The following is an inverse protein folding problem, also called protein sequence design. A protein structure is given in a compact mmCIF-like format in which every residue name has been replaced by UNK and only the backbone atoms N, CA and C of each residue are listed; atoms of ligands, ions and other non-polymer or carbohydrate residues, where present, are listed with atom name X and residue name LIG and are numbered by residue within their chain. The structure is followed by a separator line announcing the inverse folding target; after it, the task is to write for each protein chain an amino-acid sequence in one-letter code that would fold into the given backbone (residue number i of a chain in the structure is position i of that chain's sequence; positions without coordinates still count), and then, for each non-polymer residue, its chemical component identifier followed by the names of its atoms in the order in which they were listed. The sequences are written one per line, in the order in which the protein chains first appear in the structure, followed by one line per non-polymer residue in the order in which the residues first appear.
data_IF_925086779160
#
_entry.id   IF_925086779160
#
_cell.length_a   1.000
_cell.length_b   1.000
_cell.length_c   1.000
_cell.angle_alpha   90.00
_cell.angle_beta   90.00
_cell.angle_gamma   90.00
#
_symmetry.space_group_name_H-M   'P 1'
#
loop_
_entity.id
_entity.type
_entity.pdbx_description
1 polymer ?
#
# COMPACT_ATOMS: atom_id res chain seq x y z
N UNK A 1 33.29 -1.26 11.99
CA UNK A 1 32.02 -1.05 11.09
C UNK A 1 31.89 -1.56 9.86
N UNK A 2 31.51 -2.92 9.93
CA UNK A 2 31.56 -3.69 8.53
C UNK A 2 30.49 -2.74 7.42
N UNK A 3 31.04 -2.17 6.52
CA UNK A 3 30.23 -1.87 5.20
C UNK A 3 29.59 -2.29 4.44
N UNK A 4 28.88 -2.85 4.61
CA UNK A 4 28.07 -3.86 3.68
C UNK A 4 27.49 -2.83 2.74
N UNK A 5 28.28 -2.89 1.27
CA UNK A 5 27.87 -2.59 0.36
C UNK A 5 26.09 -2.12 0.07
N UNK A 6 25.57 -1.27 -0.04
CA UNK A 6 24.10 -1.06 -0.48
C UNK A 6 23.75 -2.29 -1.46
N UNK A 7 22.52 -3.03 -1.56
CA UNK A 7 21.99 -3.77 -2.50
C UNK A 7 22.03 -3.26 -3.89
N UNK A 8 22.41 -3.94 -4.70
CA UNK A 8 21.99 -3.34 -6.23
C UNK A 8 20.33 -3.72 -6.54
N UNK A 9 19.98 -3.33 -7.40
CA UNK A 9 18.78 -2.58 -7.90
C UNK A 9 18.20 -4.19 -8.21
N UNK A 10 18.81 -5.00 -9.02
CA UNK A 10 18.95 -6.47 -9.18
C UNK A 10 18.61 -7.32 -7.85
N UNK A 11 19.29 -6.97 -7.04
CA UNK A 11 19.15 -8.09 -5.20
C UNK A 11 18.09 -7.40 -4.89
N UNK A 12 17.78 -6.26 -4.50
CA UNK A 12 16.63 -5.16 -4.27
C UNK A 12 15.20 -5.86 -4.71
N UNK A 13 15.27 -6.40 -6.33
CA UNK A 13 14.10 -6.85 -7.13
C UNK A 13 14.06 -8.09 -6.64
N UNK A 14 14.87 -8.97 -6.75
CA UNK A 14 14.77 -10.19 -6.08
C UNK A 14 13.96 -10.25 -4.49
N UNK A 15 14.98 -9.95 -3.65
CA UNK A 15 14.20 -9.16 -2.29
C UNK A 15 11.95 -9.39 -2.33
N UNK A 16 12.23 -8.36 -3.37
CA UNK A 16 10.86 -8.06 -3.15
C UNK A 16 10.10 -9.26 -3.73
N UNK A 17 10.35 -10.10 -5.07
CA UNK A 17 10.09 -11.22 -5.63
C UNK A 17 10.02 -12.23 -4.76
N UNK A 18 10.61 -12.50 -3.26
CA UNK A 18 10.53 -13.20 -2.25
C UNK A 18 9.64 -13.00 -1.82
N UNK A 19 9.61 -11.56 -1.10
CA UNK A 19 8.50 -10.90 -0.29
C UNK A 19 6.94 -10.39 -0.36
N UNK A 20 6.74 -10.66 -2.15
CA UNK A 20 5.32 -10.25 -2.35
C UNK A 20 4.87 -11.16 -3.21
N UNK A 21 5.51 -12.30 -3.73
CA UNK A 21 5.50 -13.55 -4.58
C UNK A 21 5.58 -13.14 -6.13
N UNK A 22 4.44 -12.18 -6.42
CA UNK A 22 4.90 -11.19 -7.80
C UNK A 22 5.24 -9.59 -7.34
N UNK A 23 5.91 -9.14 -8.47
CA UNK A 23 6.25 -7.56 -8.01
C UNK A 23 5.18 -7.28 -9.33
N UNK A 24 4.85 -5.79 -9.19
CA UNK A 24 4.22 -4.59 -10.52
C UNK A 24 5.17 -5.13 -11.18
N UNK A 25 4.57 -5.30 -12.86
CA UNK A 25 5.31 -4.91 -14.20
C UNK A 25 5.95 -3.30 -14.15
N UNK A 26 5.29 -2.27 -13.20
CA UNK A 26 5.66 -0.69 -13.43
C UNK A 26 7.27 -1.25 -12.07
N UNK A 27 7.45 -2.00 -11.32
CA UNK A 27 8.69 -2.13 -10.49
C UNK A 27 9.39 -2.46 -11.64
N UNK A 28 9.48 -3.80 -11.76
CA UNK A 28 10.54 -4.62 -12.66
C UNK A 28 11.18 -3.89 -14.06
N UNK A 29 9.95 -2.49 -14.84
CA UNK A 29 10.40 -2.45 -15.94
C UNK A 29 10.90 -0.97 -15.33
N UNK A 30 10.76 -0.30 -14.28
CA UNK A 30 11.82 0.51 -13.49
C UNK A 30 13.19 0.02 -13.08
N UNK A 31 13.35 -0.58 -13.17
CA UNK A 31 14.89 -1.00 -12.79
C UNK A 31 15.57 -1.16 -13.89
N UNK A 32 15.26 -1.77 -15.25
CA UNK A 32 15.67 -1.38 -16.12
C UNK A 32 15.86 0.23 -16.75
N UNK A 33 14.59 0.93 -16.15
CA UNK A 33 14.90 2.23 -16.97
C UNK A 33 15.52 3.20 -16.35
N UNK A 34 15.89 3.11 -15.09
CA UNK A 34 16.01 3.76 -13.78
C UNK A 34 16.74 2.98 -12.16
N UNK A 35 17.75 2.28 -12.20
CA UNK A 35 17.88 1.36 -11.27
C UNK A 35 17.90 2.45 -9.90
N UNK A 36 18.01 3.83 -9.89
CA UNK A 36 18.06 4.52 -8.45
C UNK A 36 16.30 4.55 -7.95
N UNK A 37 15.66 4.69 -8.92
CA UNK A 37 14.19 4.71 -8.58
C UNK A 37 13.94 3.45 -8.00
N UNK A 38 14.39 2.42 -7.52
CA UNK A 38 14.12 1.06 -7.03
C UNK A 38 14.63 1.39 -5.43
N UNK A 39 16.17 2.09 -5.56
CA UNK A 39 16.70 2.58 -3.67
C UNK A 39 15.61 3.53 -3.39
N UNK A 40 14.98 4.23 -4.12
CA UNK A 40 14.47 5.56 -3.55
C UNK A 40 13.16 4.86 -2.82
N UNK A 41 12.08 3.99 -3.99
CA UNK A 41 11.00 2.98 -3.39
C UNK A 41 11.49 2.67 -2.11
N UNK A 42 13.16 1.34 -1.78
CA UNK A 42 13.00 0.75 -1.24
C UNK A 42 13.16 2.01 0.29
N UNK A 43 13.65 2.61 0.03
CA UNK A 43 13.75 3.78 1.29
C UNK A 43 12.66 4.11 1.61
N UNK A 44 12.08 4.64 1.02
CA UNK A 44 10.41 5.20 0.70
C UNK A 44 9.86 3.86 2.01
N UNK A 45 9.68 2.69 1.79
CA UNK A 45 9.14 1.46 1.93
C UNK A 45 9.94 1.71 3.21
N UNK A 46 11.09 1.62 3.97
CA UNK A 46 11.74 1.81 5.10
C UNK A 46 11.59 2.34 6.00
N UNK A 47 10.99 3.89 6.13
CA UNK A 47 10.54 4.99 6.35
C UNK A 47 9.32 4.51 6.16
N UNK A 48 8.18 4.18 6.21
CA UNK A 48 7.01 4.18 5.98
C UNK A 48 5.99 2.51 7.31
N UNK A 49 7.60 1.63 6.74
CA UNK A 49 7.22 0.26 7.39
C UNK A 49 8.43 -0.24 7.77
N UNK A 50 9.12 0.63 9.06
CA UNK A 50 10.53 0.20 9.26
C UNK A 50 10.01 -1.52 9.65
N UNK A 51 11.49 -2.32 10.02
CA UNK A 51 11.49 -3.22 10.55
C UNK A 51 11.27 -3.61 12.12
N UNK A 52 11.50 -2.66 12.83
CA UNK A 52 11.21 -2.67 14.21
C UNK A 52 9.67 -1.32 14.58
N UNK A 53 8.96 -1.71 13.73
CA UNK A 53 7.96 -0.57 13.62
C UNK A 53 6.48 -1.06 14.74
N UNK A 54 5.61 0.04 14.90
CA UNK A 54 5.24 -0.25 16.35
C UNK A 54 4.01 -1.42 16.02
N UNK A 55 3.09 -1.39 14.70
CA UNK A 55 2.18 -2.14 14.08
C UNK A 55 3.06 -3.73 13.51
N UNK A 56 1.91 -4.62 13.08
CA UNK A 56 2.80 -5.95 12.71
C UNK A 56 2.31 -5.90 11.63
N UNK A 57 3.06 -6.90 10.46
CA UNK A 57 2.83 -7.08 9.21
C UNK A 57 1.75 -7.03 8.43
N UNK A 58 0.98 -7.92 8.96
CA UNK A 58 -0.44 -7.59 8.25
C UNK A 58 -1.49 -6.67 8.18
N UNK A 59 -1.43 -5.88 9.79
CA UNK A 59 -2.02 -4.72 10.10
C UNK A 59 -1.24 -3.58 8.90
N UNK A 60 -0.02 -3.48 8.61
CA UNK A 60 0.61 -2.85 7.82
C UNK A 60 -0.11 -3.17 6.20
N UNK A 61 0.10 -3.99 6.03
CA UNK A 61 -0.50 -4.73 4.30
C UNK A 61 -1.90 -4.53 4.22
N UNK A 62 -2.97 -4.74 5.34
CA UNK A 62 -4.41 -4.03 5.46
C UNK A 62 -4.50 -2.87 5.35
N UNK A 63 -3.76 -2.33 5.94
CA UNK A 63 -4.03 -0.44 5.45
C UNK A 63 -3.28 0.15 4.51
N UNK A 64 -2.33 -0.95 4.02
CA UNK A 64 -1.92 -0.26 2.42
C UNK A 64 -2.52 -1.13 1.22
N UNK A 65 -3.62 -2.06 2.00
CA UNK A 65 -4.76 -2.37 0.95
C UNK A 65 -6.10 -1.52 0.68
N UNK A 66 -5.89 -1.08 2.27
CA UNK A 66 -7.06 -0.18 2.14
C UNK A 66 -6.74 1.38 1.60
N UNK A 67 -5.88 1.55 1.82
CA UNK A 67 -5.29 3.46 0.84
C UNK A 67 -5.02 2.63 -0.82
N UNK A 68 -4.52 1.38 -1.29
CA UNK A 68 -4.93 1.40 -2.63
C UNK A 68 -6.08 1.08 -3.54
N UNK A 69 -7.14 0.29 -2.54
CA UNK A 69 -8.99 0.45 -2.82
C UNK A 69 -9.10 2.09 -3.16
N UNK A 70 -8.73 2.79 -1.75
CA UNK A 70 -9.70 4.33 -2.26
C UNK A 70 -8.87 4.48 -2.87
N UNK A 71 -7.24 4.73 -3.42
CA UNK A 71 -6.88 5.34 -4.58
C UNK A 71 -6.82 4.83 -6.01
N UNK A 72 -7.84 4.24 -5.93
CA UNK A 72 -8.43 3.09 -7.30
C UNK A 72 -6.86 2.50 -8.09
N UNK A 73 -6.13 2.11 -7.16
CA UNK A 73 -4.79 1.76 -7.77
C UNK A 73 -4.81 0.12 -8.15
N UNK A 74 -5.15 -0.32 -9.62
CA UNK A 74 -5.49 -1.54 -9.95
C UNK A 74 -4.01 -2.71 -9.43
N UNK A 75 -2.96 -2.24 -9.84
CA UNK A 75 -1.44 -2.46 -9.76
C UNK A 75 -1.01 -2.55 -8.25
N UNK A 76 -1.60 -1.72 -7.26
CA UNK A 76 -1.11 -1.81 -6.05
C UNK A 76 -2.23 -2.61 -5.08
N UNK A 77 -3.25 -3.07 -5.45
CA UNK A 77 -4.47 -3.31 -4.83
C UNK A 77 -3.75 -5.29 -5.29
N UNK A 78 -3.60 -5.23 -6.64
CA UNK A 78 -3.47 -6.67 -6.97
C UNK A 78 -1.82 -7.03 -6.32
N UNK A 79 -0.75 -6.01 -5.99
CA UNK A 79 0.35 -6.65 -5.11
C UNK A 79 -0.16 -7.14 -3.83
N UNK A 80 -0.80 -5.77 -3.10
CA UNK A 80 -1.32 -6.37 -2.19
C UNK A 80 -2.24 -7.80 -1.75
N UNK A 81 -2.99 -8.38 -2.57
CA UNK A 81 -3.76 -8.99 -2.87
C UNK A 81 -2.63 -10.56 -2.75
N UNK A 82 -1.37 -10.55 -3.54
CA UNK A 82 -0.26 -11.27 -3.78
C UNK A 82 0.39 -11.12 -2.48
N UNK A 83 0.51 -10.29 -1.22
CA UNK A 83 1.05 -10.40 -0.30
C UNK A 83 0.43 -10.91 0.46
N UNK A 84 -0.92 -10.56 0.87
CA UNK A 84 -2.27 -11.12 1.69
C UNK A 84 -2.29 -12.77 1.59
N UNK A 85 -2.12 -13.51 0.41
CA UNK A 85 -2.19 -14.19 0.13
C UNK A 85 -0.35 -15.41 0.77
N UNK A 86 0.42 -14.47 0.20
CA UNK A 86 1.64 -15.08 0.75
C UNK A 86 2.13 -14.82 2.42
N UNK A 87 1.07 -14.13 3.08
CA UNK A 87 1.26 -13.70 4.89
C UNK A 87 0.10 -14.91 5.66
N UNK A 88 -0.50 -15.42 4.59
CA UNK A 88 -1.65 -16.30 4.96
C UNK A 88 -2.75 -15.15 5.95
N UNK A 89 -3.22 -14.18 5.25
CA UNK A 89 -3.86 -13.43 5.98
C UNK A 89 -5.29 -13.79 6.07
N UNK A 90 -6.17 -14.59 7.17
CA UNK A 90 -7.39 -14.80 7.59
C UNK A 90 -8.45 -14.09 6.58
N UNK A 91 -9.09 -14.86 5.83
CA UNK A 91 -9.92 -14.76 4.68
C UNK A 91 -10.83 -13.32 5.27
N UNK A 92 -11.40 -13.61 6.62
CA UNK A 92 -12.09 -12.50 7.04
C UNK A 92 -12.14 -11.34 7.23
N UNK A 93 -10.65 -11.38 7.75
CA UNK A 93 -9.79 -9.60 8.28
C UNK A 93 -10.14 -9.02 6.66
N UNK A 94 -9.65 -9.55 5.61
CA UNK A 94 -9.82 -9.23 3.80
C UNK A 94 -10.99 -8.21 3.89
N UNK A 95 -11.98 -9.49 3.92
CA UNK A 95 -13.37 -9.00 3.55
C UNK A 95 -13.62 -7.83 4.44
N UNK A 96 -13.48 -7.95 5.37
CA UNK A 96 -13.45 -7.02 6.65
C UNK A 96 -13.17 -5.67 6.29
N UNK A 97 -11.67 -5.60 5.77
CA UNK A 97 -11.11 -4.44 5.36
C UNK A 97 -11.57 -4.02 3.87
N UNK A 98 -12.16 -4.53 2.99
CA UNK A 98 -12.98 -4.09 1.94
C UNK A 98 -14.08 -3.21 2.38
N UNK A 99 -15.03 -3.58 3.28
CA UNK A 99 -16.26 -3.47 3.79
C UNK A 99 -15.97 -2.05 4.53
N UNK A 100 -14.96 -1.94 5.22
CA UNK A 100 -14.66 -0.95 5.86
C UNK A 100 -14.59 0.42 5.22
N UNK A 101 -12.99 0.27 4.09
CA UNK A 101 -12.52 1.26 3.06
C UNK A 101 -14.05 1.65 2.12
N UNK A 102 -14.80 0.64 1.68
CA UNK A 102 -16.34 1.30 1.37
C UNK A 102 -17.19 2.33 2.10
N UNK A 103 -16.89 1.89 3.36
CA UNK A 103 -17.75 2.77 4.22
C UNK A 103 -16.89 3.94 4.61
N UNK A 104 -15.83 4.22 4.70
CA UNK A 104 -14.89 5.00 4.57
C UNK A 104 -15.49 5.77 3.56
N UNK A 105 -15.16 5.40 2.28
CA UNK A 105 -15.45 6.12 1.39
C UNK A 105 -16.65 7.09 0.80
N UNK A 106 -17.84 5.95 1.12
CA UNK A 106 -19.50 6.79 1.03
C UNK A 106 -19.35 7.81 2.49
N UNK A 107 -18.82 8.09 3.83
CA UNK A 107 -18.63 8.67 4.58
C UNK A 107 -18.41 9.75 3.69
N UNK A 108 -17.21 9.72 3.67
CA UNK A 108 -16.53 10.29 2.32
C UNK A 108 -17.44 11.93 2.10
N UNK A 109 -18.02 11.52 1.09
CA UNK A 109 -19.37 12.08 0.37
C UNK A 109 -20.20 13.11 1.35
N UNK A 110 -20.92 12.45 2.37
CA UNK A 110 -21.47 13.16 3.82
C UNK A 110 -20.50 14.02 4.36
N UNK A 111 -19.30 13.70 4.53
CA UNK A 111 -18.50 15.07 4.78
C UNK A 111 -18.15 16.19 3.41
N UNK A 112 -18.01 16.15 2.61
CA UNK A 112 -17.69 16.80 1.26
C UNK A 112 -18.93 17.40 1.38
N UNK A 113 -20.20 16.97 1.64
CA UNK A 113 -21.11 17.80 1.52
C UNK A 113 -21.52 18.70 2.59
N UNK A 114 -20.69 19.11 3.17
CA UNK A 114 -21.15 20.23 4.59
C UNK A 114 -21.18 21.31 3.79
N UNK A 115 -20.31 21.87 2.64
CA UNK A 115 -21.00 23.37 2.32
C UNK A 115 -22.40 23.24 1.68
N UNK A 116 -22.97 22.25 1.04
CA UNK A 116 -24.27 22.47 0.81
C UNK A 116 -25.04 22.33 1.92
N UNK A 117 -24.78 21.38 3.39
CA UNK A 117 -25.69 21.47 3.88
C UNK A 117 -25.83 23.32 4.63
N UNK A 118 -24.73 23.48 5.19
CA UNK A 118 -24.58 25.19 5.23
C UNK A 118 -25.34 25.92 4.67
N UNK A 119 -25.31 25.55 3.41
CA UNK A 119 -26.28 26.48 1.87
C UNK A 119 -27.65 26.10 1.84
N UNK A 120 -28.20 25.07 2.53
CA UNK A 120 -29.55 24.57 2.64
C UNK A 120 -30.37 25.19 3.93
N UNK A 121 -29.66 24.84 5.02
CA UNK A 121 -29.81 25.80 6.31
C UNK A 121 -30.38 26.78 6.42
N UNK A 122 -28.97 27.73 5.71
CA UNK A 122 -29.34 29.19 6.10
C UNK A 122 -30.42 29.90 4.99
N UNK A 123 -31.06 29.14 3.85
CA UNK A 123 -32.40 29.40 3.91
C UNK A 123 -34.00 29.21 4.65
N UNK A 124 -33.59 28.23 5.89
CA UNK A 124 -34.31 28.22 6.54
C UNK A 124 -34.69 29.45 7.51
#
# INVERSE_FOLDING_TARGET
MSNKASPTAEEILAGMRQAMGRVPSAIEKSVTADPVLIHEHMRSRAFAMPAEGVLDEETRTLIYLAAALAGSSHACVQAMADKIVQQGVAPAKVVETIRITRFAMATKIIGDAEPIFAALNSRA
#
